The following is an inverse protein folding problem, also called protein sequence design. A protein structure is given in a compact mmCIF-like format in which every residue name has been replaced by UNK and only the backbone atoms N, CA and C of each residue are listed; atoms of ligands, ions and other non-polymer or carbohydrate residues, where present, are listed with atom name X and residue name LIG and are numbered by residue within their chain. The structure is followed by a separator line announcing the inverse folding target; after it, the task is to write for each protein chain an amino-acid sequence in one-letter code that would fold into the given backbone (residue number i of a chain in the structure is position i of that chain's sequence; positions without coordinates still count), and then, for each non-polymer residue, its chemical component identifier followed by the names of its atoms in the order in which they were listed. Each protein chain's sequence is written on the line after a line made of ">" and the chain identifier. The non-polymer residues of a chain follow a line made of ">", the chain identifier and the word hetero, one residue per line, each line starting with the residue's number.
data_IF_636637598788
#
_entry.id   IF_636637598788
#
_cell.length_a   1.000
_cell.length_b   1.000
_cell.length_c   1.000
_cell.angle_alpha   90.00
_cell.angle_beta   90.00
_cell.angle_gamma   90.00
#
_symmetry.space_group_name_H-M   'P 1'
#
loop_
_entity.id
_entity.type
_entity.pdbx_description
1 polymer ?
#
# COMPACT_ATOMS: atom_id res chain seq x y z
N UNK A 1 9.37 20.37 -22.51
CA UNK A 1 8.07 21.01 -21.99
C UNK A 1 7.21 20.20 -20.64
N UNK A 2 6.72 19.18 -21.38
CA UNK A 2 6.39 17.91 -20.66
C UNK A 2 6.97 17.21 -19.20
N UNK A 3 8.67 17.73 -19.18
CA UNK A 3 9.15 16.86 -17.87
C UNK A 3 8.73 18.69 -16.62
N UNK A 4 8.42 19.30 -17.64
CA UNK A 4 8.24 20.51 -16.39
C UNK A 4 6.63 20.28 -15.95
N UNK A 5 5.67 19.89 -16.82
CA UNK A 5 4.80 19.76 -15.95
C UNK A 5 4.35 18.78 -15.58
N UNK A 6 4.86 17.55 -15.55
CA UNK A 6 5.32 16.26 -14.90
C UNK A 6 5.80 16.67 -13.40
N UNK A 7 6.70 17.19 -13.34
CA UNK A 7 7.55 17.53 -12.38
C UNK A 7 6.06 18.49 -11.64
N UNK A 8 5.61 19.52 -11.67
CA UNK A 8 5.10 20.09 -10.78
C UNK A 8 3.47 19.15 -10.41
N UNK A 9 3.13 18.28 -11.45
CA UNK A 9 1.88 17.29 -10.98
C UNK A 9 2.61 16.35 -9.92
N UNK A 10 3.45 15.98 -9.63
CA UNK A 10 4.23 15.39 -8.68
C UNK A 10 4.06 16.27 -7.34
N UNK A 11 4.41 17.63 -7.75
CA UNK A 11 4.53 18.22 -6.31
C UNK A 11 3.35 18.18 -5.72
N UNK A 12 2.26 18.63 -6.46
CA UNK A 12 0.87 19.11 -6.16
C UNK A 12 0.46 17.64 -5.77
N UNK A 13 0.77 16.75 -6.08
CA UNK A 13 0.07 15.28 -5.77
C UNK A 13 0.63 14.67 -4.19
N UNK A 14 1.68 14.42 -3.87
CA UNK A 14 2.85 14.06 -3.50
C UNK A 14 2.19 13.93 -1.89
N UNK A 15 1.80 15.18 -1.33
CA UNK A 15 1.17 15.24 0.15
C UNK A 15 0.04 14.44 0.39
N UNK A 16 -0.52 14.26 -0.34
CA UNK A 16 -2.10 13.48 -0.29
C UNK A 16 -1.63 12.06 -0.60
N UNK A 17 -1.17 11.71 -1.74
CA UNK A 17 -0.50 10.60 -2.03
C UNK A 17 0.13 9.44 -1.15
N UNK A 18 0.97 10.77 -0.28
CA UNK A 18 2.09 9.75 1.06
C UNK A 18 1.40 10.00 2.38
N UNK A 19 0.42 10.52 2.25
CA UNK A 19 -0.18 10.44 3.29
C UNK A 19 -1.38 8.73 3.40
N UNK A 20 -1.92 8.79 2.51
CA UNK A 20 -2.52 7.52 2.03
C UNK A 20 -1.45 6.21 2.72
N UNK A 21 -1.03 6.54 1.29
CA UNK A 21 0.21 5.48 1.42
C UNK A 21 0.71 4.81 3.08
N UNK A 22 1.04 6.25 4.19
CA UNK A 22 2.29 6.37 5.21
C UNK A 22 0.79 5.46 6.33
N UNK A 23 -0.69 5.76 6.06
CA UNK A 23 -1.49 5.45 7.12
C UNK A 23 -1.75 3.93 6.38
N UNK A 24 -1.88 3.52 5.46
CA UNK A 24 -2.19 2.40 5.03
C UNK A 24 -1.17 1.19 5.70
N UNK A 25 0.45 1.53 5.84
CA UNK A 25 2.01 1.27 6.31
C UNK A 25 1.61 1.31 7.82
N UNK A 26 0.89 2.21 8.62
CA UNK A 26 1.12 2.54 10.09
C UNK A 26 -0.37 1.33 10.33
N UNK A 27 -1.21 1.10 9.71
CA UNK A 27 -2.82 0.09 10.07
C UNK A 27 -1.91 -1.24 10.06
N UNK A 28 -0.97 -1.31 8.83
CA UNK A 28 -0.81 -3.06 8.84
C UNK A 28 -0.02 -3.52 10.16
N UNK A 29 1.26 -2.13 10.33
CA UNK A 29 2.40 -2.42 11.93
C UNK A 29 1.32 -2.41 12.89
N UNK A 30 0.25 -1.98 12.88
CA UNK A 30 -0.33 -2.21 14.25
C UNK A 30 -1.45 -3.23 14.16
N UNK A 31 -1.91 -3.96 13.20
CA UNK A 31 -2.54 -5.02 13.24
C UNK A 31 -1.30 -5.95 13.18
N UNK A 32 -0.36 -5.90 12.78
CA UNK A 32 0.94 -6.70 12.76
C UNK A 32 1.49 -7.30 14.43
N UNK A 33 1.02 -6.18 14.87
CA UNK A 33 1.44 -5.94 16.44
C UNK A 33 0.40 -6.49 17.01
N UNK A 34 -0.64 -6.36 16.52
CA UNK A 34 -1.46 -6.92 17.58
C UNK A 34 -1.80 -8.91 17.34
N UNK A 35 -1.37 -9.15 16.22
CA UNK A 35 -1.08 -10.61 15.83
C UNK A 35 -0.38 -11.16 16.84
N UNK A 36 0.70 -10.44 17.04
CA UNK A 36 2.01 -10.97 17.72
C UNK A 36 1.31 -11.07 19.11
N UNK A 37 0.93 -9.91 19.17
CA UNK A 37 0.10 -10.24 21.43
C UNK A 37 -1.06 -11.51 21.15
N UNK A 38 -1.63 -11.13 20.15
CA UNK A 38 -2.52 -12.62 20.76
C UNK A 38 -1.97 -14.06 21.04
N UNK A 39 -1.44 -14.31 19.31
CA UNK A 39 -0.56 -14.82 19.24
C UNK A 39 -0.12 -16.22 20.49
N UNK A 40 1.08 -14.81 21.56
CA UNK A 40 1.36 -15.45 22.61
C UNK A 40 0.48 -15.82 23.87
N UNK A 41 -0.21 -15.24 24.17
CA UNK A 41 -1.14 -15.32 24.86
C UNK A 41 -2.59 -16.47 25.07
N UNK A 42 -2.83 -16.80 23.60
CA UNK A 42 -3.36 -17.90 23.29
C UNK A 42 -2.66 -19.46 23.56
N UNK A 43 -1.62 -19.44 24.27
CA UNK A 43 -0.54 -20.67 24.24
C UNK A 43 -1.31 -21.07 25.94
N UNK A 44 -1.69 -20.20 26.53
CA UNK A 44 -2.04 -20.13 28.06
C UNK A 44 -3.64 -20.41 28.65
N UNK A 45 -4.46 -19.94 27.32
CA UNK A 45 -6.26 -19.94 27.68
C UNK A 45 -6.58 -21.06 27.09
N UNK A 46 -6.62 -22.11 27.18
CA UNK A 46 -7.43 -23.34 27.34
C UNK A 46 -8.30 -23.42 26.29
N UNK A 47 -9.41 -23.72 26.35
CA UNK A 47 -11.01 -23.46 25.84
C UNK A 47 -10.96 -22.04 25.32
N UNK A 48 -10.79 -21.33 25.38
CA UNK A 48 -10.95 -20.23 24.76
C UNK A 48 -9.81 -19.52 23.83
N UNK A 49 -9.00 -19.98 23.64
CA UNK A 49 -7.30 -20.18 22.95
C UNK A 49 -8.07 -20.87 21.68
N UNK A 50 -8.82 -21.36 21.92
CA UNK A 50 -9.00 -22.46 20.39
C UNK A 50 -10.37 -21.49 19.77
N UNK A 51 -11.24 -20.84 20.06
CA UNK A 51 -11.50 -20.08 19.66
C UNK A 51 -11.16 -19.03 19.02
N UNK A 52 -10.28 -18.31 19.72
CA UNK A 52 -9.14 -16.76 19.05
C UNK A 52 -8.46 -17.25 17.75
N UNK A 53 -7.95 -18.65 18.03
CA UNK A 53 -7.05 -19.28 17.09
C UNK A 53 -7.99 -19.19 15.77
N UNK A 54 -8.89 -19.57 16.00
CA UNK A 54 -9.76 -20.11 14.65
C UNK A 54 -10.53 -18.68 14.34
N UNK A 55 -10.90 -17.69 15.06
CA UNK A 55 -11.81 -16.58 14.64
C UNK A 55 -11.23 -15.17 14.34
N UNK A 56 -10.03 -15.23 14.97
CA UNK A 56 -8.99 -14.01 14.40
C UNK A 56 -8.49 -14.31 13.10
N UNK A 57 -7.31 -15.14 12.87
CA UNK A 57 -7.24 -14.70 11.49
C UNK A 57 -8.09 -14.42 10.60
N UNK A 58 -8.95 -15.30 10.23
CA UNK A 58 -10.55 -14.78 9.51
C UNK A 58 -10.82 -13.32 9.88
N UNK A 59 -11.20 -12.71 11.03
CA UNK A 59 -11.22 -11.08 11.27
C UNK A 59 -9.90 -10.28 10.55
N UNK A 60 -9.19 -10.65 10.96
CA UNK A 60 -7.51 -9.71 10.27
C UNK A 60 -7.31 -10.57 8.95
N UNK A 61 -7.59 -11.21 8.41
CA UNK A 61 -7.48 -11.30 6.81
C UNK A 61 -9.14 -10.73 6.48
N UNK A 62 -10.04 -10.17 6.91
CA UNK A 62 -11.25 -9.67 6.16
C UNK A 62 -11.11 -8.00 6.59
N UNK A 63 -10.59 -7.88 7.47
CA UNK A 63 -10.05 -6.28 8.06
C UNK A 63 -9.21 -5.91 7.09
N UNK A 64 -7.89 -6.91 6.88
CA UNK A 64 -6.55 -5.95 5.83
C UNK A 64 -7.03 -6.52 4.16
N UNK A 65 -8.22 -7.04 3.92
CA UNK A 65 -8.30 -7.38 2.59
C UNK A 65 -9.43 -6.11 2.61
N UNK A 66 -10.39 -5.69 3.90
CA UNK A 66 -11.10 -4.21 3.49
C UNK A 66 -10.39 -3.03 3.61
N UNK A 67 -9.19 -3.06 3.67
CA UNK A 67 -7.58 -2.24 3.60
C UNK A 67 -7.29 -2.29 2.49
N UNK A 68 -7.21 -2.88 1.99
CA UNK A 68 -6.67 -3.28 0.12
C UNK A 68 -7.95 -2.71 -0.39
N UNK A 69 -8.78 -3.10 -0.38
CA UNK A 69 -9.99 -2.87 -1.27
C UNK A 69 -9.66 -1.24 -0.87
N UNK A 70 -9.87 -0.56 0.34
CA UNK A 70 -10.11 0.34 0.70
C UNK A 70 -9.13 1.46 -0.08
N UNK A 71 -7.73 1.07 0.25
CA UNK A 71 -6.33 1.92 -0.41
C UNK A 71 -6.90 2.05 -1.64
N UNK A 72 -7.33 0.71 -2.82
CA UNK A 72 -7.58 0.49 -4.42
C UNK A 72 -8.46 1.88 -4.68
N UNK A 73 -9.72 1.83 -3.69
CA UNK A 73 -10.86 2.57 -4.60
C UNK A 73 -10.48 3.97 -4.19
N UNK A 74 -9.90 4.29 -2.71
CA UNK A 74 -9.68 5.92 -2.05
C UNK A 74 -8.41 6.24 -3.65
N UNK A 75 -7.56 5.62 -3.98
CA UNK A 75 -6.69 5.75 -4.87
C UNK A 75 -7.35 6.09 -6.12
N UNK A 76 -8.35 5.19 -7.08
CA UNK A 76 -8.55 5.50 -7.92
C UNK A 76 -9.75 7.11 -7.57
N UNK A 77 -9.98 6.92 -6.51
CA UNK A 77 -11.17 8.41 -6.34
C UNK A 77 -10.38 9.40 -6.52
N UNK A 78 -9.18 9.44 -5.41
CA UNK A 78 -8.27 10.54 -5.90
C UNK A 78 -7.52 11.00 -6.71
N UNK A 79 -7.63 9.82 -7.76
CA UNK A 79 -7.35 10.20 -9.09
C UNK A 79 -8.31 10.71 -9.99
N UNK A 80 -9.84 10.23 -9.82
CA UNK A 80 -10.39 11.16 -11.19
C UNK A 80 -11.14 12.36 -10.61
N UNK A 81 -10.76 12.47 -9.22
CA UNK A 81 -11.42 14.18 -8.51
C UNK A 81 -10.18 14.78 -8.91
N UNK A 82 -8.87 14.82 -8.96
CA UNK A 82 -8.18 15.07 -9.20
C UNK A 82 -8.22 15.72 -11.10
N UNK A 83 -8.21 15.01 -12.04
CA UNK A 83 -8.36 14.97 -12.82
C UNK A 83 -9.32 15.90 -13.43
N UNK A 84 -10.47 16.14 -12.66
CA UNK A 84 -11.61 16.65 -12.56
C UNK A 84 -11.66 17.88 -11.99
N UNK A 85 -11.41 17.87 -11.23
CA UNK A 85 -10.51 19.46 -11.00
C UNK A 85 -10.23 20.14 -11.56
N UNK A 86 -8.63 19.57 -11.99
CA UNK A 86 -7.66 20.33 -12.82
C UNK A 86 -8.34 20.53 -14.64
N UNK A 87 -8.83 19.74 -14.62
CA UNK A 87 -8.99 19.77 -16.12
C UNK A 87 -10.25 20.84 -16.76
N UNK A 88 -11.52 20.01 -15.95
CA UNK A 88 -12.66 20.89 -15.93
C UNK A 88 -13.26 21.54 -14.80
N UNK A 89 -12.67 22.05 -13.84
CA UNK A 89 -12.76 22.84 -12.30
C UNK A 89 -12.30 24.27 -12.79
N UNK A 90 -12.31 25.02 -12.14
CA UNK A 90 -11.65 26.48 -11.78
C UNK A 90 -10.13 26.86 -12.25
N UNK A 91 -9.32 25.59 -11.99
CA UNK A 91 -7.89 25.76 -12.16
C UNK A 91 -7.94 25.03 -13.55
N UNK A 92 -9.03 24.82 -14.39
CA UNK A 92 -8.63 24.23 -15.88
C UNK A 92 -8.32 25.39 -16.39
N UNK A 93 -8.75 26.66 -16.47
CA UNK A 93 -8.68 27.72 -17.18
C UNK A 93 -7.05 27.65 -17.29
N UNK A 94 -6.45 27.87 -16.14
CA UNK A 94 -4.76 28.03 -16.14
C UNK A 94 -4.10 26.48 -17.11
N UNK A 95 -4.61 26.05 -16.74
CA UNK A 95 -4.28 24.94 -17.17
C UNK A 95 -4.14 24.52 -18.78
N UNK A 96 -5.51 24.81 -19.61
CA UNK A 96 -5.54 24.99 -20.38
C UNK A 96 -4.65 25.66 -21.58
N UNK A 97 -4.98 27.12 -20.51
CA UNK A 97 -4.33 28.31 -21.12
C UNK A 97 -2.62 28.57 -21.52
N UNK A 98 -2.07 27.37 -20.74
CA UNK A 98 -0.15 27.09 -20.99
C UNK A 98 -0.37 27.12 -22.92
N UNK A 99 0.83 27.35 -22.88
CA UNK A 99 1.11 27.69 -24.18
C UNK A 99 2.21 25.87 -24.85
N UNK A 100 0.88 25.05 -24.54
CA UNK A 100 1.19 23.63 -24.70
C UNK A 100 0.27 23.06 -24.95
N UNK A 101 0.42 21.45 -25.56
CA UNK A 101 -0.90 21.09 -25.90
C UNK A 101 -1.99 20.28 -25.26
N UNK A 102 -3.01 20.27 -25.40
CA UNK A 102 -3.86 19.55 -24.35
C UNK A 102 -3.44 17.76 -24.25
N UNK A 103 -3.10 17.63 -25.16
CA UNK A 103 -2.72 15.82 -25.30
C UNK A 103 -1.13 15.76 -24.18
N UNK A 104 -0.52 16.73 -24.53
CA UNK A 104 1.01 17.03 -23.43
C UNK A 104 0.45 16.71 -22.36
N UNK A 105 -0.80 17.55 -21.71
CA UNK A 105 -1.46 18.05 -20.31
C UNK A 105 -1.83 16.59 -19.80
N UNK A 106 -2.95 15.96 -20.56
CA UNK A 106 -3.47 14.92 -20.31
C UNK A 106 -2.31 13.88 -19.80
N UNK A 107 -1.59 13.55 -21.16
CA UNK A 107 -0.66 12.56 -21.06
C UNK A 107 0.27 12.59 -19.71
N UNK A 108 0.47 13.74 -19.22
CA UNK A 108 1.33 14.36 -18.19
C UNK A 108 1.01 13.78 -16.75
N UNK A 109 -0.92 14.15 -17.01
CA UNK A 109 -1.21 13.95 -15.82
C UNK A 109 -1.85 12.12 -15.54
N UNK A 110 -1.83 11.67 -16.59
CA UNK A 110 -2.02 9.87 -16.91
C UNK A 110 -0.30 9.48 -16.50
N UNK A 111 -0.02 9.96 -16.52
CA UNK A 111 1.69 9.13 -16.32
C UNK A 111 1.62 9.48 -15.11
N UNK A 112 1.44 10.72 -14.21
CA UNK A 112 1.76 11.05 -12.89
C UNK A 112 0.94 10.09 -11.72
N UNK A 113 -0.27 9.42 -12.41
CA UNK A 113 -1.23 8.92 -11.96
C UNK A 113 -0.68 7.11 -12.18
N UNK A 114 -0.14 7.10 -13.24
CA UNK A 114 0.53 5.28 -13.42
C UNK A 114 1.36 5.25 -12.43
N UNK A 115 2.37 6.35 -11.95
CA UNK A 115 3.21 5.88 -11.32
C UNK A 115 2.81 6.02 -9.72
N UNK A 116 1.86 6.96 -9.42
CA UNK A 116 1.72 6.95 -8.04
C UNK A 116 0.81 5.69 -7.84
N UNK A 117 -0.11 4.70 -8.84
CA UNK A 117 -0.97 4.15 -8.95
C UNK A 117 0.04 2.75 -8.66
N UNK A 118 1.14 2.54 -8.97
CA UNK A 118 2.61 1.83 -8.97
C UNK A 118 3.36 1.33 -7.66
N UNK A 119 3.52 3.03 -7.33
CA UNK A 119 3.80 3.27 -5.61
C UNK A 119 2.77 2.57 -5.03
N UNK A 120 1.59 2.92 -4.92
CA UNK A 120 0.49 2.09 -4.21
C UNK A 120 0.85 0.48 -3.76
N UNK A 121 0.67 0.07 -5.21
CA UNK A 121 0.79 -1.22 -5.26
C UNK A 121 1.74 -1.89 -4.38
N UNK A 122 3.12 -1.28 -4.61
CA UNK A 122 4.26 -1.40 -3.62
C UNK A 122 4.41 -1.60 -2.40
N UNK A 123 3.55 -0.14 -1.87
CA UNK A 123 2.91 -0.30 -0.66
C UNK A 123 2.36 -1.50 -0.14
N UNK A 124 1.34 -1.84 -1.02
CA UNK A 124 0.04 -2.77 -0.35
C UNK A 124 0.91 -4.18 0.03
N UNK A 125 1.83 -4.20 -1.03
CA UNK A 125 3.07 -5.63 -1.31
C UNK A 125 3.65 -5.64 0.11
N UNK A 126 4.53 -4.04 0.56
CA UNK A 126 4.98 -4.32 1.88
C UNK A 126 3.88 -4.51 3.01
N UNK A 127 2.70 -3.55 2.66
CA UNK A 127 1.68 -3.89 3.71
C UNK A 127 1.94 -5.39 4.47
N UNK A 128 1.27 -6.12 3.12
CA UNK A 128 1.29 -7.65 3.34
C UNK A 128 2.13 -8.12 3.77
N UNK A 129 3.63 -8.01 3.28
CA UNK A 129 4.98 -8.74 4.06
C UNK A 129 4.70 -8.38 5.42
N UNK A 130 4.41 -7.25 5.97
CA UNK A 130 4.61 -6.86 7.27
C UNK A 130 3.47 -7.31 7.77
N UNK A 131 2.72 -8.12 7.49
CA UNK A 131 1.44 -8.95 8.33
C UNK A 131 1.50 -9.92 8.26
N UNK A 132 2.42 -10.78 7.45
CA UNK A 132 2.98 -12.05 7.82
C UNK A 132 4.30 -12.21 8.76
N UNK A 133 4.63 -11.06 9.06
CA UNK A 133 5.44 -11.62 10.12
C UNK A 133 5.49 -12.01 11.01
N UNK A 134 4.19 -12.10 11.68
CA UNK A 134 4.12 -12.24 13.05
C UNK A 134 3.28 -13.79 12.89
N UNK A 135 3.18 -14.17 11.40
CA UNK A 135 2.96 -15.57 11.63
C UNK A 135 3.63 -16.52 11.19
N UNK A 136 5.32 -15.82 11.01
CA UNK A 136 6.75 -16.75 10.44
C UNK A 136 7.20 -16.44 11.57
N UNK A 137 7.88 -17.61 11.98
CA UNK A 137 9.12 -17.51 12.91
C UNK A 137 10.30 -17.11 12.45
N UNK A 138 11.02 -15.97 12.13
CA UNK A 138 12.27 -15.63 12.32
C UNK A 138 13.42 -16.45 12.20
N UNK A 139 13.16 -16.97 12.87
CA UNK A 139 13.96 -18.19 13.17
C UNK A 139 14.19 -19.07 12.39
N UNK A 140 13.14 -19.75 11.99
CA UNK A 140 12.66 -20.81 10.80
C UNK A 140 13.14 -20.45 9.68
N UNK A 141 12.83 -19.72 9.11
CA UNK A 141 12.91 -18.70 7.77
C UNK A 141 14.88 -18.59 7.93
N UNK A 142 15.46 -18.40 8.33
CA UNK A 142 16.98 -17.94 8.72
C UNK A 142 17.63 -19.68 8.94
N UNK A 143 17.15 -20.55 9.48
CA UNK A 143 17.24 -21.67 9.49
C UNK A 143 17.25 -22.21 8.31
N UNK A 144 15.87 -22.71 7.48
CA UNK A 144 15.75 -22.91 6.28
C UNK A 144 16.36 -22.49 4.68
N UNK A 145 16.74 -20.90 5.28
CA UNK A 145 18.04 -20.08 4.09
C UNK A 145 19.14 -20.71 4.46
N UNK A 146 19.54 -20.99 5.73
CA UNK A 146 20.91 -21.77 6.34
C UNK A 146 21.02 -22.90 6.04
N UNK A 147 19.94 -24.02 5.62
CA UNK A 147 19.86 -24.82 5.10
C UNK A 147 20.06 -25.37 3.50
N UNK A 148 19.18 -24.20 2.34
CA UNK A 148 19.36 -23.78 1.62
C UNK A 148 20.59 -23.72 0.95
N UNK A 149 21.26 -23.02 1.63
CA UNK A 149 22.70 -21.99 1.40
C UNK A 149 24.07 -23.19 1.28
N UNK A 150 23.48 -23.84 2.60
CA UNK A 150 24.52 -25.02 2.59
C UNK A 150 24.58 -26.19 2.07
N UNK A 151 23.07 -26.36 1.46
CA UNK A 151 23.01 -27.67 0.57
C UNK A 151 23.32 -27.50 -0.92
N UNK A 152 23.23 -25.96 -1.12
CA UNK A 152 24.18 -25.52 -2.53
C UNK A 152 25.72 -25.36 -2.71
N UNK A 153 26.13 -25.35 -1.41
CA UNK A 153 27.90 -25.60 -1.17
C UNK A 153 28.16 -26.91 -1.20
N UNK A 154 27.26 -27.70 -0.75
CA UNK A 154 27.76 -29.33 -0.59
C UNK A 154 27.87 -30.14 -2.46
N UNK A 155 27.47 -29.45 -3.26
CA UNK A 155 27.31 -29.72 -4.50
C UNK A 155 28.53 -29.16 -5.35
#
# INVERSE_FOLDING_TARGET
>A
MFGKLLKYEFKSIGKWYFALNAAVIAIAAILSFTIKQFTQQADNAGVFGTVIDKMLPLTLSLTFGALIAGSLLSTLLIIINRFSKNIFGREGYLTLTLPVTSHQIILSKLVASFICSLFNLIILIFGIAILIVPMVDFKDVVETLSKVIKAEYIL
#
